data_IF_595928773027
#
_entry.id   IF_595928773027
#
_cell.length_a   1.000
_cell.length_b   1.000
_cell.length_c   1.000
_cell.angle_alpha   90.00
_cell.angle_beta   90.00
_cell.angle_gamma   90.00
#
_symmetry.space_group_name_H-M   'P 1'
#
loop_
_entity.id
_entity.type
_entity.pdbx_description
1 polymer ?
#
# COMPACT_ATOMS: atom_id res chain seq x y z
N UNK A 1 -10.72 -16.03 5.15
CA UNK A 1 -10.20 -15.42 4.22
C UNK A 1 -9.68 -14.01 5.34
N UNK A 2 -8.28 -14.25 5.72
CA UNK A 2 -7.61 -13.11 6.36
C UNK A 2 -8.40 -11.48 5.89
N UNK A 3 -8.25 -11.01 6.16
CA UNK A 3 -8.29 -9.22 5.69
C UNK A 3 -7.20 -8.38 6.18
N UNK A 4 -6.49 -7.86 5.65
CA UNK A 4 -5.77 -7.04 5.93
C UNK A 4 -5.47 -5.83 5.30
N UNK A 5 -4.87 -4.77 5.36
CA UNK A 5 -4.74 -3.17 5.01
C UNK A 5 -3.26 -2.71 4.97
N UNK A 6 -3.35 -1.87 3.65
CA UNK A 6 -2.15 -2.06 3.17
C UNK A 6 -1.61 0.11 3.89
N UNK A 7 -0.77 0.48 4.49
CA UNK A 7 -0.39 1.01 5.34
C UNK A 7 0.31 2.33 4.63
N UNK A 8 -0.16 2.47 3.41
CA UNK A 8 0.33 3.39 2.47
C UNK A 8 0.43 4.98 2.93
N UNK A 9 -0.84 5.63 3.59
CA UNK A 9 -0.92 6.98 3.83
C UNK A 9 -0.26 6.92 5.30
N UNK A 10 0.27 6.31 5.99
CA UNK A 10 1.08 6.25 7.25
C UNK A 10 2.62 6.63 7.02
N UNK A 11 2.44 5.52 6.02
CA UNK A 11 3.69 5.45 5.41
C UNK A 11 4.58 6.41 4.52
N UNK A 12 3.59 7.07 3.74
CA UNK A 12 4.12 8.04 2.59
C UNK A 12 3.97 9.80 3.56
N UNK A 13 2.97 9.47 4.48
CA UNK A 13 3.41 11.42 5.37
C UNK A 13 4.48 10.77 6.25
N UNK A 14 5.13 9.73 6.95
CA UNK A 14 6.15 10.05 7.64
C UNK A 14 7.31 10.22 7.10
N UNK A 15 7.57 10.05 5.37
CA UNK A 15 8.51 10.20 4.47
C UNK A 15 7.82 11.67 3.64
N UNK A 16 7.07 11.95 4.02
CA UNK A 16 6.61 13.51 2.96
C UNK A 16 6.84 12.89 2.09
N UNK A 17 5.84 11.65 1.18
CA UNK A 17 5.71 11.66 -0.02
C UNK A 17 4.24 11.57 -0.19
N UNK A 18 3.87 12.24 -1.51
CA UNK A 18 2.33 12.32 -2.14
C UNK A 18 2.19 11.35 -2.59
N UNK A 19 0.72 10.79 -2.55
CA UNK A 19 0.46 9.62 -3.20
C UNK A 19 0.25 9.44 -4.78
N UNK A 20 0.01 10.61 -5.15
CA UNK A 20 0.38 10.85 -6.92
C UNK A 20 1.93 10.43 -7.33
N UNK A 21 3.02 11.31 -6.26
CA UNK A 21 4.54 10.81 -6.08
C UNK A 21 4.93 9.53 -6.20
N UNK A 22 3.96 8.34 -5.17
CA UNK A 22 3.81 7.60 -5.16
C UNK A 22 3.14 6.07 -6.83
N UNK A 23 2.22 6.55 -7.27
CA UNK A 23 1.67 6.16 -8.40
C UNK A 23 2.32 6.52 -9.51
N UNK A 24 3.27 7.24 -9.79
CA UNK A 24 4.26 7.68 -11.03
C UNK A 24 5.33 6.84 -10.47
N UNK A 25 5.91 6.60 -9.59
CA UNK A 25 7.00 6.11 -9.32
C UNK A 25 7.53 4.64 -9.11
N UNK A 26 6.17 3.83 -8.47
CA UNK A 26 5.70 2.73 -9.05
C UNK A 26 4.96 2.01 -10.09
N UNK A 27 4.76 3.22 -11.23
CA UNK A 27 4.28 2.97 -12.06
C UNK A 27 2.71 2.30 -12.02
N UNK A 28 1.86 2.53 -10.68
CA UNK A 28 0.84 1.97 -10.74
C UNK A 28 -0.33 2.84 -10.52
N UNK A 29 -1.58 2.67 -11.11
CA UNK A 29 -2.89 3.83 -11.47
C UNK A 29 -3.08 3.95 -10.04
N UNK A 30 -3.17 5.69 -10.68
CA UNK A 30 -3.12 6.47 -8.75
C UNK A 30 -5.00 6.22 -8.45
N UNK A 31 -5.54 5.16 -9.11
CA UNK A 31 -6.91 4.64 -8.32
C UNK A 31 -6.58 3.57 -7.61
N UNK A 32 -5.61 2.58 -8.12
CA UNK A 32 -5.51 1.90 -7.29
C UNK A 32 -4.64 1.84 -6.05
N UNK A 33 -3.74 3.00 -5.92
CA UNK A 33 -2.88 3.53 -4.85
C UNK A 33 -3.76 3.75 -3.99
N UNK A 34 -4.91 4.96 -4.56
CA UNK A 34 -5.90 5.65 -3.70
C UNK A 34 -6.84 4.51 -3.15
N UNK A 35 -6.93 3.50 -3.77
CA UNK A 35 -8.15 2.66 -2.91
C UNK A 35 -7.08 1.99 -1.90
N UNK A 36 -5.82 1.21 -2.15
CA UNK A 36 -4.94 0.54 -1.65
C UNK A 36 -5.02 1.64 0.42
N UNK A 37 -4.36 2.49 -0.09
CA UNK A 37 -4.73 3.89 0.80
C UNK A 37 -5.51 4.48 1.81
N UNK A 38 -7.20 3.85 0.91
CA UNK A 38 -8.20 3.78 1.66
C UNK A 38 -8.72 3.54 2.23
N UNK A 39 -8.50 1.93 1.90
CA UNK A 39 -9.09 1.37 2.31
C UNK A 39 -9.18 0.86 3.51
N UNK A 40 -10.16 0.10 4.96
CA UNK A 40 -9.77 0.09 6.09
C UNK A 40 -10.02 -1.13 6.16
N UNK A 41 -10.03 -2.48 5.18
CA UNK A 41 -9.60 -3.81 5.07
C UNK A 41 -9.66 -4.43 3.46
N UNK A 42 -8.46 -5.21 2.94
CA UNK A 42 -9.01 -5.83 2.02
C UNK A 42 -8.78 -7.49 1.90
N UNK A 43 -9.41 -8.16 1.06
CA UNK A 43 -9.36 -9.34 1.30
C UNK A 43 -8.19 -10.21 0.05
N UNK A 44 -7.88 -9.43 -0.77
CA UNK A 44 -6.87 -9.35 -2.12
C UNK A 44 -6.49 -8.21 -2.33
N UNK A 45 -5.21 -8.20 -3.17
CA UNK A 45 -4.27 -7.11 -3.48
C UNK A 45 -3.79 -7.86 -4.57
N UNK A 46 -3.34 -6.72 -5.64
CA UNK A 46 -2.31 -6.90 -6.37
C UNK A 46 -1.01 -7.05 -6.02
N UNK A 47 -0.06 -8.48 -5.94
CA UNK A 47 0.63 -8.47 -5.43
C UNK A 47 2.21 -7.59 -6.14
N UNK A 48 2.39 -7.89 -7.30
CA UNK A 48 3.24 -6.71 -8.37
C UNK A 48 3.07 -5.29 -7.98
N UNK A 49 1.71 -4.86 -7.49
CA UNK A 49 1.33 -3.80 -7.24
C UNK A 49 1.70 -3.10 -5.56
N UNK A 50 1.81 -3.48 -4.97
CA UNK A 50 1.95 -3.81 -3.34
C UNK A 50 3.78 -3.99 -3.49
N UNK A 51 4.19 -4.98 -4.13
CA UNK A 51 5.86 -4.76 -3.66
C UNK A 51 6.63 -3.39 -4.73
N UNK A 52 6.12 -3.38 -5.96
CA UNK A 52 5.84 -1.56 -6.22
C UNK A 52 5.94 -0.46 -5.32
N UNK A 53 4.78 -0.65 -4.94
CA UNK A 53 5.06 0.26 -3.73
C UNK A 53 5.81 0.31 -2.36
N UNK A 54 5.61 -0.99 -1.70
CA UNK A 54 6.77 -0.98 -1.17
C UNK A 54 8.45 -0.60 -1.33
N UNK A 55 8.80 -0.58 -2.50
CA UNK A 55 10.51 -0.50 -2.95
C UNK A 55 10.40 1.12 -3.25
N UNK A 56 8.97 1.76 -3.57
CA UNK A 56 9.13 3.55 -3.76
C UNK A 56 9.24 3.56 -2.47
N UNK A 57 8.39 3.13 -1.37
CA UNK A 57 7.87 3.56 0.52
C UNK A 57 9.88 3.40 0.93
N UNK A 58 10.16 2.30 0.16
CA UNK A 58 11.56 1.95 1.01
C UNK A 58 11.45 0.88 2.22
N UNK A 59 9.97 0.64 2.39
CA UNK A 59 10.19 -0.66 2.96
C UNK A 59 9.74 -2.28 3.12
N UNK A 60 9.67 -2.98 3.90
CA UNK A 60 9.42 -4.32 3.65
C UNK A 60 7.76 -4.50 3.01
N UNK A 61 7.62 -5.69 2.52
CA UNK A 61 6.11 -5.71 2.22
C UNK A 61 5.66 -6.29 3.40
N UNK A 62 6.25 -6.70 4.65
CA UNK A 62 5.52 -6.91 5.80
C UNK A 62 4.95 -5.88 7.29
N UNK A 63 6.42 -5.02 6.15
CA UNK A 63 5.73 -3.31 7.33
C UNK A 63 4.86 -2.36 6.28
N UNK A 64 4.65 -2.32 5.39
CA UNK A 64 3.55 -2.03 4.44
C UNK A 64 2.21 -2.80 4.54
N UNK A 65 2.13 -4.00 4.98
CA UNK A 65 0.84 -4.70 5.17
C UNK A 65 0.80 -5.24 6.42
N UNK A 66 -0.32 -4.58 7.08
CA UNK A 66 -0.95 -4.96 8.17
C UNK A 66 -2.19 -6.03 8.30
N UNK A 67 -2.09 -7.30 8.96
CA UNK A 67 -3.09 -8.36 9.49
C UNK A 67 -4.59 -7.74 10.13
N UNK A 68 -5.61 -7.20 10.05
CA UNK A 68 -6.62 -7.23 10.74
C UNK A 68 -6.95 -7.85 11.13
N UNK A 69 -7.27 -9.56 10.99
CA UNK A 69 -7.85 -10.32 11.17
C UNK A 69 -7.46 -11.73 10.34
N UNK A 70 -7.05 -12.36 11.66
CA UNK A 70 -6.41 -13.97 10.71
C UNK A 70 -7.33 -14.92 11.48
N UNK A 71 -7.93 -15.29 10.17
CA UNK A 71 -8.87 -16.44 10.51
C UNK A 71 -8.44 -17.60 10.68
#
# INVERSE_FOLDING_TARGET
>A
MGLFRLRIRELAKQQGLALRAISRQANVPYSTVATYAGSPGMATADIPAVMRIAEVLGVSVEELVEVIEET
#
